data_IF_527194127065
#
_entry.id   IF_527194127065
#
_cell.length_a   1.000
_cell.length_b   1.000
_cell.length_c   1.000
_cell.angle_alpha   90.00
_cell.angle_beta   90.00
_cell.angle_gamma   90.00
#
_symmetry.space_group_name_H-M   'P 1'
#
loop_
_entity.id
_entity.type
_entity.pdbx_description
1 polymer ?
#
# COMPACT_ATOMS: atom_id res chain seq x y z
N UNK A 1 -4.09 -4.13 -13.34
CA UNK A 1 -3.96 -5.13 -12.20
C UNK A 1 -1.90 -5.19 -12.17
N UNK A 2 -1.66 -4.82 -10.87
CA UNK A 2 -0.03 -5.38 -10.79
C UNK A 2 0.44 -6.54 -10.53
N UNK A 3 0.97 -7.49 -10.75
CA UNK A 3 1.04 -8.81 -10.35
C UNK A 3 2.73 -9.18 -11.37
N UNK A 4 3.05 -9.80 -10.73
CA UNK A 4 4.25 -10.27 -11.56
C UNK A 4 4.22 -11.62 -12.63
N UNK A 5 2.92 -12.01 -12.30
CA UNK A 5 2.55 -13.13 -12.86
C UNK A 5 1.41 -13.14 -14.22
N UNK A 6 1.11 -13.58 -15.32
CA UNK A 6 0.63 -13.74 -15.84
C UNK A 6 -0.87 -14.84 -15.73
N UNK A 7 -2.01 -14.56 -15.29
CA UNK A 7 -2.84 -15.14 -14.39
C UNK A 7 -4.53 -15.12 -15.78
N UNK A 8 -5.25 -15.82 -15.56
CA UNK A 8 -6.65 -15.67 -16.04
C UNK A 8 -7.21 -14.41 -15.91
N UNK A 9 -6.98 -13.88 -14.92
CA UNK A 9 -7.46 -12.55 -14.42
C UNK A 9 -6.66 -11.43 -15.01
N UNK A 10 -5.37 -11.59 -14.81
CA UNK A 10 -4.64 -10.60 -15.82
C UNK A 10 -4.67 -10.31 -17.34
N UNK A 11 -4.97 -12.06 -17.87
CA UNK A 11 -4.96 -12.11 -19.63
C UNK A 11 -6.67 -11.22 -19.95
N UNK A 12 -7.88 -11.62 -19.01
CA UNK A 12 -9.29 -12.00 -19.29
C UNK A 12 -9.94 -10.53 -18.86
N UNK A 13 -9.53 -10.31 -17.68
CA UNK A 13 -10.61 -9.43 -16.95
C UNK A 13 -9.80 -7.99 -16.85
N UNK A 14 -8.58 -7.51 -16.77
CA UNK A 14 -7.75 -6.40 -17.01
C UNK A 14 -7.56 -5.31 -18.03
N UNK A 15 -7.42 -4.49 -18.01
CA UNK A 15 -7.47 -3.30 -18.70
C UNK A 15 -5.91 -2.72 -19.51
N UNK A 16 -5.21 -2.98 -18.52
CA UNK A 16 -3.80 -2.62 -18.21
C UNK A 16 -3.16 -4.11 -17.21
N UNK A 17 -1.91 -4.32 -17.67
CA UNK A 17 -1.41 -5.00 -16.65
C UNK A 17 0.21 -4.72 -16.35
N UNK A 18 0.46 -4.22 -15.25
CA UNK A 18 2.03 -3.66 -15.19
C UNK A 18 2.61 -5.19 -14.02
N UNK A 19 3.66 -5.51 -14.35
CA UNK A 19 4.37 -6.63 -14.34
C UNK A 19 5.29 -6.48 -13.59
N UNK A 20 5.33 -5.94 -12.50
CA UNK A 20 6.94 -5.60 -11.57
C UNK A 20 7.68 -7.02 -10.92
N UNK A 21 9.32 -6.34 -10.76
CA UNK A 21 9.59 -7.55 -9.85
C UNK A 21 9.10 -8.01 -8.67
N UNK A 22 9.30 -9.10 -8.55
CA UNK A 22 8.49 -9.35 -6.86
C UNK A 22 9.42 -8.52 -5.66
N UNK A 23 9.32 -7.95 -5.11
CA UNK A 23 9.58 -6.93 -3.86
C UNK A 23 9.40 -5.27 -4.24
N UNK A 24 9.48 -5.31 -5.59
CA UNK A 24 9.83 -3.55 -6.21
C UNK A 24 8.68 -2.93 -6.17
N UNK A 25 7.30 -2.85 -5.56
CA UNK A 25 6.09 -2.48 -5.48
C UNK A 25 6.00 -1.42 -5.26
N UNK A 26 6.58 -1.03 -4.47
CA UNK A 26 6.61 0.24 -3.45
C UNK A 26 7.62 1.28 -4.56
N UNK A 27 8.69 0.78 -5.11
CA UNK A 27 9.27 1.54 -5.92
C UNK A 27 8.53 1.90 -7.57
N UNK A 28 7.56 0.73 -7.90
CA UNK A 28 6.84 1.34 -8.93
C UNK A 28 5.80 2.05 -7.87
N UNK A 29 5.04 2.27 -7.18
CA UNK A 29 4.13 3.39 -6.50
C UNK A 29 4.84 4.45 -6.34
N UNK A 30 6.13 4.43 -6.11
CA UNK A 30 6.96 5.96 -5.97
C UNK A 30 7.21 6.37 -7.53
N UNK A 31 7.39 5.75 -8.19
CA UNK A 31 7.42 6.29 -9.57
C UNK A 31 5.69 6.93 -10.22
N UNK A 32 4.83 5.98 -9.54
CA UNK A 32 3.66 6.48 -10.36
C UNK A 32 2.98 7.93 -9.10
N UNK A 33 3.64 7.84 -8.15
CA UNK A 33 3.22 9.09 -7.21
C UNK A 33 4.15 10.18 -8.04
N UNK A 34 5.18 10.08 -7.98
CA UNK A 34 5.88 11.07 -9.09
C UNK A 34 4.99 11.31 -10.06
N UNK A 35 4.80 10.73 -11.17
CA UNK A 35 3.66 10.77 -12.28
C UNK A 35 3.18 11.66 -12.03
N UNK A 36 2.42 11.57 -10.96
CA UNK A 36 0.71 12.13 -10.91
C UNK A 36 0.81 13.57 -10.27
N UNK A 37 2.34 13.81 -9.70
CA UNK A 37 2.54 14.85 -8.94
C UNK A 37 2.95 15.93 -10.27
N UNK A 38 4.10 15.13 -10.89
CA UNK A 38 3.92 16.22 -12.27
C UNK A 38 3.48 16.28 -13.05
N UNK A 39 2.46 15.57 -13.47
CA UNK A 39 1.19 15.55 -14.60
C UNK A 39 0.17 17.15 -13.36
N UNK A 40 -0.25 16.92 -12.33
CA UNK A 40 -0.88 17.68 -11.80
C UNK A 40 -2.14 16.53 -11.35
N UNK A 41 -1.86 15.96 -11.31
CA UNK A 41 -3.44 14.69 -11.30
C UNK A 41 -3.59 14.57 -9.63
N UNK A 42 -2.91 15.27 -9.21
CA UNK A 42 -3.28 14.78 -7.92
C UNK A 42 -4.36 15.60 -7.24
N UNK A 43 -5.24 15.66 -6.20
CA UNK A 43 -6.00 16.28 -4.84
C UNK A 43 -5.50 17.55 -4.53
N UNK A 44 -5.17 18.23 -4.47
CA UNK A 44 -4.51 19.57 -3.77
C UNK A 44 -5.46 20.10 -2.57
N UNK A 45 -7.00 19.81 -2.80
CA UNK A 45 -7.95 20.28 -1.31
C UNK A 45 -7.51 19.12 -0.52
N UNK A 46 -7.63 18.20 -0.99
CA UNK A 46 -7.54 16.57 0.04
C UNK A 46 -5.97 16.75 0.27
N UNK A 47 -5.06 16.96 -0.21
CA UNK A 47 -3.61 17.26 0.11
C UNK A 47 -3.04 18.19 1.50
N UNK A 48 -4.02 19.31 0.88
CA UNK A 48 -3.84 20.31 1.79
C UNK A 48 -4.49 20.21 3.60
N UNK A 49 -5.94 19.60 3.47
CA UNK A 49 -6.24 19.03 4.52
C UNK A 49 -6.55 18.10 5.13
N UNK A 50 -5.76 17.34 4.54
CA UNK A 50 -5.70 15.83 5.51
C UNK A 50 -4.39 15.09 5.09
N UNK A 51 -3.41 15.57 4.40
CA UNK A 51 -1.95 15.24 4.27
C UNK A 51 -0.94 15.56 4.85
N UNK A 52 -0.33 14.73 5.78
CA UNK A 52 0.75 15.30 6.24
C UNK A 52 2.01 14.82 5.78
N UNK A 53 3.02 15.78 5.51
CA UNK A 53 4.43 15.10 4.85
C UNK A 53 4.51 15.26 3.63
N UNK A 54 4.34 16.04 2.82
CA UNK A 54 3.67 15.78 1.06
C UNK A 54 4.80 16.48 0.56
N UNK A 55 5.75 17.46 0.98
CA UNK A 55 6.77 17.85 0.82
C UNK A 55 7.78 16.81 0.66
N UNK A 56 7.89 16.11 1.75
CA UNK A 56 8.89 15.24 1.88
C UNK A 56 8.37 14.31 0.77
N UNK A 57 7.49 13.81 0.83
CA UNK A 57 7.10 12.35 0.25
C UNK A 57 7.31 13.30 -1.69
N UNK A 58 6.88 13.98 -2.22
CA UNK A 58 6.98 14.31 -3.34
C UNK A 58 8.74 14.45 -3.53
N UNK A 59 9.62 15.05 -2.29
CA UNK A 59 11.09 15.09 -2.72
C UNK A 59 11.55 13.92 -3.32
N UNK A 60 11.25 12.88 -2.12
CA UNK A 60 11.36 11.63 -2.07
C UNK A 60 11.48 10.50 -3.49
N UNK A 61 9.84 10.95 -3.91
CA UNK A 61 9.19 10.34 -5.27
C UNK A 61 9.85 10.80 -6.53
N UNK A 62 10.21 12.36 -6.48
CA UNK A 62 10.86 12.92 -7.35
C UNK A 62 12.44 11.34 -8.10
N UNK A 63 12.94 11.25 -7.00
CA UNK A 63 13.89 9.94 -7.51
C UNK A 63 13.92 8.84 -7.70
N UNK A 64 12.28 8.64 -8.14
CA UNK A 64 11.29 7.45 -9.26
C UNK A 64 10.87 7.93 -10.45
N UNK A 65 11.42 7.68 -11.65
CA UNK A 65 11.26 8.49 -12.71
C UNK A 65 11.76 7.60 -13.61
N UNK A 66 11.22 8.13 -15.34
CA UNK A 66 11.65 7.29 -16.34
C UNK A 66 12.91 7.22 -16.53
N UNK A 67 14.00 7.46 -15.82
CA UNK A 67 15.18 6.97 -16.05
C UNK A 67 15.39 5.72 -15.26
N UNK A 68 15.05 5.23 -14.34
CA UNK A 68 15.34 4.75 -13.50
C UNK A 68 14.15 3.46 -13.38
N UNK A 69 12.96 3.38 -13.41
CA UNK A 69 12.01 2.85 -13.20
C UNK A 69 11.44 1.36 -13.65
N UNK A 70 12.00 1.19 -14.86
CA UNK A 70 11.86 0.09 -15.50
C UNK A 70 13.55 -1.05 -15.72
N UNK A 71 14.10 0.03 -15.48
CA UNK A 71 15.63 -1.09 -14.34
C UNK A 71 15.26 -1.49 -13.04
N UNK A 72 14.86 -0.59 -12.05
CA UNK A 72 14.43 -0.97 -10.89
C UNK A 72 13.26 -2.17 -10.67
N UNK A 73 11.91 -1.63 -11.76
CA UNK A 73 10.95 -2.58 -11.25
C UNK A 73 10.61 -3.74 -12.47
N UNK A 74 11.10 -3.73 -13.41
CA UNK A 74 11.04 -4.15 -14.82
C UNK A 74 9.64 -3.52 -15.57
N UNK A 75 8.90 -2.76 -15.52
CA UNK A 75 8.02 -1.95 -15.62
C UNK A 75 7.95 -0.59 -16.66
N UNK A 76 7.97 -0.74 -17.99
CA UNK A 76 7.92 0.52 -18.84
C UNK A 76 7.25 1.79 -18.72
N UNK A 77 8.08 2.75 -18.60
CA UNK A 77 7.52 3.75 -17.96
C UNK A 77 6.19 4.34 -18.85
N UNK A 78 6.42 4.18 -19.96
CA UNK A 78 4.95 4.43 -20.27
C UNK A 78 3.81 3.53 -20.05
N UNK A 79 3.98 2.29 -19.45
CA UNK A 79 2.51 1.75 -19.05
C UNK A 79 2.31 2.76 -17.53
N UNK A 80 3.82 2.79 -16.86
CA UNK A 80 3.36 3.55 -15.58
C UNK A 80 2.49 4.67 -15.83
N UNK A 81 2.77 5.73 -16.81
CA UNK A 81 1.89 6.67 -16.93
C UNK A 81 0.98 6.62 -17.58
N UNK A 82 0.15 5.58 -18.21
CA UNK A 82 -1.08 4.84 -18.59
C UNK A 82 -1.72 4.62 -17.41
N UNK A 83 -1.37 3.71 -16.37
CA UNK A 83 -1.90 3.77 -15.60
C UNK A 83 -2.29 4.70 -14.81
N UNK A 84 -1.38 6.09 -14.34
CA UNK A 84 -1.78 7.18 -13.88
C UNK A 84 -2.89 8.29 -14.57
N UNK A 85 -3.09 7.94 -16.10
CA UNK A 85 -3.55 8.30 -16.45
C UNK A 85 -5.57 8.08 -16.41
N UNK A 86 -5.43 6.74 -16.36
CA UNK A 86 -6.51 5.51 -15.71
C UNK A 86 -6.97 6.38 -14.66
N UNK A 87 -5.85 6.25 -13.60
CA UNK A 87 -6.45 6.71 -12.50
C UNK A 87 -7.15 8.09 -12.09
N UNK A 88 -6.65 9.16 -13.19
CA UNK A 88 -7.08 10.49 -13.09
C UNK A 88 -7.99 10.43 -13.80
N UNK A 89 -8.66 10.14 -14.94
CA UNK A 89 -9.44 9.82 -15.70
C UNK A 89 -10.69 9.16 -14.64
N UNK A 90 -10.26 7.97 -14.00
CA UNK A 90 -11.67 7.71 -13.00
C UNK A 90 -12.33 8.91 -11.97
N UNK A 91 -13.35 8.55 -11.52
CA UNK A 91 -14.00 9.22 -10.58
C UNK A 91 -14.04 8.92 -9.47
N UNK A 92 -13.28 7.59 -8.67
CA UNK A 92 -12.99 7.00 -7.68
C UNK A 92 -11.85 6.38 -8.38
N UNK A 93 -10.96 5.84 -7.43
CA UNK A 93 -10.11 4.92 -7.32
C UNK A 93 -10.20 3.81 -5.58
N UNK A 94 -10.16 2.58 -5.92
CA UNK A 94 -10.22 1.31 -4.71
C UNK A 94 -8.89 0.62 -4.93
N UNK A 95 -7.91 0.66 -4.11
CA UNK A 95 -6.94 -0.23 -4.07
C UNK A 95 -7.36 -1.78 -3.56
N UNK A 96 -7.53 -2.41 -4.21
CA UNK A 96 -7.09 -3.55 -3.53
C UNK A 96 -6.15 -4.83 -3.38
N UNK A 97 -5.29 -4.84 -2.36
CA UNK A 97 -4.02 -5.17 -1.96
C UNK A 97 -4.68 -6.92 -0.90
N UNK A 98 -3.42 -7.60 -1.31
CA UNK A 98 -3.51 -8.66 -0.47
C UNK A 98 -2.26 -8.34 0.70
N UNK A 99 -2.71 -8.91 1.73
CA UNK A 99 -2.06 -8.75 3.06
C UNK A 99 -0.53 -9.47 2.59
N UNK A 100 -0.46 -10.58 2.22
CA UNK A 100 0.81 -11.91 2.08
C UNK A 100 1.35 -11.19 1.35
N UNK A 101 1.18 -11.06 -0.10
CA UNK A 101 2.50 -11.02 -1.48
C UNK A 101 3.42 -9.85 -0.92
N UNK A 102 2.96 -8.47 -0.57
CA UNK A 102 3.44 -7.49 -0.52
C UNK A 102 3.89 -7.17 0.84
N UNK A 103 3.45 -7.17 2.03
CA UNK A 103 4.12 -7.00 3.46
C UNK A 103 5.41 -8.01 3.52
N UNK A 104 5.27 -9.22 3.19
CA UNK A 104 6.07 -10.37 3.37
C UNK A 104 7.24 -10.40 2.55
N UNK A 105 7.92 -9.38 2.40
CA UNK A 105 9.30 -8.92 2.03
C UNK A 105 10.22 -7.98 2.95
N UNK A 106 11.49 -8.51 2.83
CA UNK A 106 11.89 -6.83 3.47
C UNK A 106 11.99 -5.49 3.70
N UNK A 107 10.99 -5.17 2.61
CA UNK A 107 10.89 -3.63 2.75
C UNK A 107 9.44 -3.57 2.53
N UNK A 108 8.52 -4.71 2.87
CA UNK A 108 7.21 -4.63 2.55
C UNK A 108 6.31 -4.18 3.25
N UNK A 109 6.77 -3.36 4.38
CA UNK A 109 5.89 -2.00 5.17
C UNK A 109 6.38 -1.07 4.49
N UNK A 110 7.06 -0.78 3.90
CA UNK A 110 7.19 0.63 2.80
C UNK A 110 7.04 0.45 1.62
N UNK A 111 6.58 -0.45 0.85
CA UNK A 111 6.16 -0.94 -0.24
C UNK A 111 4.56 -0.42 -0.16
N UNK A 112 4.08 -1.18 1.03
CA UNK A 112 2.63 -1.17 1.06
C UNK A 112 2.28 0.66 1.87
N UNK A 113 3.26 0.75 2.32
CA UNK A 113 2.73 2.58 2.68
C UNK A 113 2.69 3.57 1.20
N UNK A 114 3.72 2.76 0.29
CA UNK A 114 3.89 3.87 -0.50
C UNK A 114 2.74 3.65 -1.52
N UNK A 115 2.18 2.14 -1.82
CA UNK A 115 0.83 1.90 -2.72
C UNK A 115 -0.05 3.15 -2.15
N UNK A 116 -0.62 2.59 -0.41
CA UNK A 116 -1.67 3.28 0.67
C UNK A 116 -1.36 5.23 -0.31
N UNK A 117 -0.15 5.59 -0.41
CA UNK A 117 0.06 7.11 -0.55
C UNK A 117 -0.83 7.52 -1.89
N UNK A 118 -0.70 6.65 -2.94
CA UNK A 118 -1.93 7.08 -4.24
C UNK A 118 -3.06 7.18 -3.93
N UNK A 119 -3.85 6.42 -3.05
CA UNK A 119 -5.15 6.94 -2.44
C UNK A 119 -4.95 8.57 -2.22
N UNK A 120 -4.15 8.77 -0.67
CA UNK A 120 -3.89 10.06 -0.40
C UNK A 120 -3.85 11.04 -1.45
N UNK A 121 -2.66 10.76 -2.36
CA UNK A 121 -2.31 11.85 -3.64
C UNK A 121 -4.02 11.85 -4.28
N UNK A 122 -4.58 11.45 -4.82
CA UNK A 122 -5.52 11.26 -5.51
C UNK A 122 -6.89 11.64 -4.62
N UNK A 123 -7.04 11.67 -3.51
CA UNK A 123 -8.07 12.29 -2.66
C UNK A 123 -9.34 10.92 -2.47
N UNK A 124 -8.50 10.01 -2.39
CA UNK A 124 -9.36 8.69 -2.34
C UNK A 124 -9.76 7.57 -1.03
N UNK A 125 -9.47 8.29 0.22
CA UNK A 125 -9.68 8.35 1.50
C UNK A 125 -10.70 8.22 1.50
N UNK A 126 -11.80 7.51 2.35
CA UNK A 126 -12.66 8.00 2.94
C UNK A 126 -13.96 8.25 1.77
N UNK A 127 -13.98 8.24 0.72
CA UNK A 127 -15.12 8.23 -0.55
C UNK A 127 -15.53 7.51 -1.04
N UNK A 128 -16.92 7.33 -1.50
CA UNK A 128 -17.36 6.43 -2.43
C UNK A 128 -16.68 6.05 -3.26
N UNK A 129 -16.53 4.72 -3.17
CA UNK A 129 -15.58 4.05 -4.29
C UNK A 129 -14.16 4.12 -4.14
N UNK A 130 -13.89 4.80 -3.07
CA UNK A 130 -12.71 4.70 -2.63
C UNK A 130 -12.36 4.01 -1.93
N UNK A 131 -10.87 4.20 -1.07
CA UNK A 131 -10.42 3.49 0.16
C UNK A 131 -11.45 3.74 1.56
N UNK A 132 -11.78 3.20 1.95
CA UNK A 132 -12.28 2.92 3.51
C UNK A 132 -11.21 2.61 4.23
N UNK A 133 -11.64 3.36 5.39
CA UNK A 133 -10.72 2.92 6.79
C UNK A 133 -11.29 1.77 7.06
N UNK A 134 -10.59 0.72 7.20
CA UNK A 134 -11.09 -0.46 7.63
C UNK A 134 -11.28 -0.53 9.31
N UNK A 135 -12.76 -0.99 9.08
CA UNK A 135 -13.70 -1.27 10.20
C UNK A 135 -13.12 -2.58 10.81
N UNK A 136 -12.87 -3.06 11.95
CA UNK A 136 -13.19 -3.76 12.62
C UNK A 136 -14.21 -5.05 12.29
N UNK A 137 -14.91 -4.58 11.50
CA UNK A 137 -16.37 -5.45 10.95
C UNK A 137 -15.93 -6.97 11.28
N UNK A 138 -15.08 -7.28 10.84
CA UNK A 138 -14.83 -8.90 11.49
C UNK A 138 -13.98 -9.70 12.62
N UNK A 139 -14.19 -8.62 13.68
CA UNK A 139 -14.13 -9.54 15.17
C UNK A 139 -15.53 -9.89 15.01
N UNK A 140 -16.42 -11.05 14.74
CA UNK A 140 -17.29 -11.45 14.97
C UNK A 140 -16.20 -12.70 16.39
N UNK A 141 -15.85 -12.41 17.68
CA UNK A 141 -15.95 -13.01 18.57
C UNK A 141 -16.42 -14.60 18.19
N UNK A 142 -16.11 -15.65 17.47
CA UNK A 142 -17.03 -16.53 17.70
C UNK A 142 -16.50 -17.18 19.42
N UNK A 143 -18.29 -17.46 19.40
CA UNK A 143 -18.41 -18.04 20.91
C UNK A 143 -17.17 -18.84 21.01
N UNK A 144 -16.61 -18.83 22.13
CA UNK A 144 -15.27 -19.97 22.35
C UNK A 144 -13.94 -20.28 21.36
N UNK A 145 -13.65 -19.07 20.54
CA UNK A 145 -12.30 -18.74 19.93
C UNK A 145 -11.76 -17.47 21.15
N UNK A 146 -11.02 -18.30 21.94
CA UNK A 146 -10.44 -17.24 22.69
C UNK A 146 -9.12 -17.10 22.00
N UNK A 147 -8.12 -15.97 21.83
CA UNK A 147 -6.95 -15.60 21.31
C UNK A 147 -6.14 -16.12 22.66
N UNK A 148 -4.57 -16.31 22.30
CA UNK A 148 -3.68 -16.77 23.57
C UNK A 148 -3.45 -16.14 24.65
N UNK A 149 -3.53 -14.76 23.97
CA UNK A 149 -3.71 -13.67 25.02
C UNK A 149 -5.21 -13.52 25.73
N UNK A 150 -6.08 -13.76 25.54
CA UNK A 150 -7.20 -13.87 26.89
C UNK A 150 -7.40 -15.36 27.26
N UNK A 151 -6.39 -16.30 27.23
CA UNK A 151 -6.09 -17.39 28.03
C UNK A 151 -5.11 -17.07 28.69
N UNK A 152 -4.00 -16.05 28.43
CA UNK A 152 -3.18 -15.39 29.28
C UNK A 152 -3.87 -14.29 30.20
N UNK A 153 -4.98 -13.46 29.90
CA UNK A 153 -5.59 -12.42 30.70
C UNK A 153 -6.27 -12.59 31.90
N UNK A 154 -6.46 -13.93 32.42
CA UNK A 154 -6.46 -14.22 33.71
C UNK A 154 -5.37 -14.40 34.61
N UNK A 155 -4.13 -13.91 34.48
CA UNK A 155 -2.75 -13.67 35.39
C UNK A 155 -2.37 -14.92 35.39
N UNK A 156 -2.15 -15.28 34.16
CA UNK A 156 -1.24 -16.59 34.17
C UNK A 156 0.03 -16.47 33.71
N UNK A 157 0.50 -14.87 33.29
CA UNK A 157 1.64 -14.55 32.62
C UNK A 157 2.64 -14.73 33.14
N UNK A 158 3.42 -15.97 32.37
CA UNK A 158 4.90 -15.88 33.59
C UNK A 158 5.32 -14.43 33.79
N UNK A 159 5.39 -14.07 34.89
CA UNK A 159 6.23 -12.77 35.61
C UNK A 159 7.57 -12.65 34.83
N UNK A 160 8.12 -13.14 34.50
CA UNK A 160 9.37 -13.32 33.67
C UNK A 160 9.56 -13.37 32.18
N UNK A 161 8.03 -13.39 31.53
CA UNK A 161 8.47 -13.32 30.20
C UNK A 161 9.17 -12.55 28.99
N UNK A 162 9.74 -13.22 28.38
CA UNK A 162 10.77 -12.58 27.74
C UNK A 162 10.17 -12.23 26.46
N UNK A 163 10.16 -10.50 26.14
CA UNK A 163 9.40 -10.00 24.99
C UNK A 163 9.80 -10.35 23.94
N UNK A 164 9.06 -10.91 22.84
CA UNK A 164 9.36 -11.27 21.67
C UNK A 164 10.40 -10.95 20.74
N UNK A 165 10.64 -11.10 20.56
CA UNK A 165 11.76 -11.13 19.44
C UNK A 165 11.75 -9.88 18.26
N UNK A 166 12.00 -8.74 18.66
CA UNK A 166 11.47 -7.56 17.82
C UNK A 166 10.76 -6.82 18.44
N UNK A 167 9.97 -7.19 19.45
CA UNK A 167 9.27 -6.07 20.32
C UNK A 167 9.94 -4.50 20.65
N UNK A 168 11.51 -4.41 20.90
CA UNK A 168 12.04 -3.24 21.07
C UNK A 168 12.06 -2.90 20.08
N UNK A 169 12.18 -3.27 19.04
CA UNK A 169 13.18 -2.80 17.26
C UNK A 169 11.93 -2.48 16.61
N UNK A 170 10.54 -3.20 16.70
CA UNK A 170 9.04 -2.79 16.15
C UNK A 170 7.91 -2.86 16.92
N UNK A 171 8.27 -1.94 17.81
CA UNK A 171 7.16 -1.74 19.07
C UNK A 171 5.74 -1.69 18.00
N UNK A 172 5.36 -1.37 17.38
CA UNK A 172 3.98 -1.23 16.41
C UNK A 172 3.70 -2.68 16.53
N UNK A 173 4.31 -3.66 16.25
CA UNK A 173 3.78 -4.99 16.00
C UNK A 173 3.44 -5.78 16.97
N UNK A 174 4.01 -5.51 18.64
CA UNK A 174 3.97 -5.72 19.97
C UNK A 174 2.43 -5.48 20.54
N UNK A 175 1.73 -4.35 19.60
CA UNK A 175 0.42 -4.33 20.37
C UNK A 175 -0.75 -5.03 19.36
#
# INVERSE_FOLDING_TARGET
VVDPKITPTTEKMCDLHLRPYPGTDGALALCMGNVLIQKGWIDKEYIDKYVHGFKEYAQYAAGFNETNVEKLTGVPYELVVKACEMIHESKSMAINENSAPIPHHKNGFQNYRAIMALSALTGNFDRKGGQLPGEHTFTHQIAGFTTLEDEFADGTEPKDAVLPVGAIRFPLWYH
#
